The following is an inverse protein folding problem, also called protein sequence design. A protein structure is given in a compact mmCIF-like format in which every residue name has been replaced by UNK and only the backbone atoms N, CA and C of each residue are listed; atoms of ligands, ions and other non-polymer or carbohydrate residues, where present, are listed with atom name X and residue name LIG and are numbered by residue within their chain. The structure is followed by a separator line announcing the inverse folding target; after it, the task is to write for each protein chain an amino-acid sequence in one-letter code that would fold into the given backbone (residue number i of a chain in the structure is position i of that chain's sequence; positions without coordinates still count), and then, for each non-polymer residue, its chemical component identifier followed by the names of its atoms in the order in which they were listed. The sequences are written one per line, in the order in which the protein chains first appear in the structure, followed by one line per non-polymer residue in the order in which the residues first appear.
data_IF_373476564480
#
_entry.id   IF_373476564480
#
_cell.length_a   1.000
_cell.length_b   1.000
_cell.length_c   1.000
_cell.angle_alpha   90.00
_cell.angle_beta   90.00
_cell.angle_gamma   90.00
#
_symmetry.space_group_name_H-M   'P 1'
#
loop_
_entity.id
_entity.type
_entity.pdbx_description
1 polymer ?
#
# COMPACT_ATOMS: atom_id res chain seq x y z
N UNK A 1 10.43 16.85 6.21
CA UNK A 1 10.57 15.08 7.09
C UNK A 1 12.21 15.46 7.38
N UNK A 2 13.02 15.71 6.21
CA UNK A 2 14.46 15.75 6.60
C UNK A 2 15.27 16.77 7.27
N UNK A 3 14.26 18.02 7.81
CA UNK A 3 14.82 18.56 8.81
C UNK A 3 14.32 18.32 10.23
N UNK A 4 12.96 16.92 10.14
CA UNK A 4 12.64 16.86 11.40
C UNK A 4 13.22 15.84 11.84
N UNK A 5 13.36 14.55 11.53
CA UNK A 5 13.62 13.36 11.63
C UNK A 5 14.62 12.62 10.87
N UNK A 6 16.05 11.93 11.51
CA UNK A 6 16.74 10.96 10.58
C UNK A 6 16.25 9.89 9.56
N UNK A 7 14.98 9.70 9.85
CA UNK A 7 14.25 8.39 9.38
C UNK A 7 13.76 9.01 7.98
N UNK A 8 14.48 10.10 7.18
CA UNK A 8 13.99 10.10 6.44
C UNK A 8 15.05 9.46 5.11
N UNK A 9 16.07 8.75 5.90
CA UNK A 9 16.88 7.62 5.46
C UNK A 9 16.16 6.24 4.47
N UNK A 10 14.84 6.29 5.90
CA UNK A 10 13.88 5.04 5.06
C UNK A 10 13.03 5.50 4.26
N UNK A 11 12.71 6.63 3.86
CA UNK A 11 11.54 7.08 2.78
C UNK A 11 12.51 7.15 1.74
N UNK A 12 13.43 7.61 1.98
CA UNK A 12 14.56 7.43 0.28
C UNK A 12 14.73 6.34 -0.15
N UNK A 13 14.82 4.76 0.60
CA UNK A 13 15.23 3.47 0.54
C UNK A 13 13.70 3.09 0.56
N UNK A 14 12.72 3.72 0.73
CA UNK A 14 11.46 2.12 0.49
C UNK A 14 10.82 3.18 -1.21
N UNK A 15 10.97 4.55 -1.14
CA UNK A 15 10.06 4.80 -2.77
C UNK A 15 10.77 4.59 -4.13
N UNK A 16 12.16 4.24 -4.13
CA UNK A 16 13.02 3.88 -4.70
C UNK A 16 12.62 2.22 -4.98
N UNK A 17 12.61 1.89 -4.12
CA UNK A 17 12.15 0.13 -3.80
C UNK A 17 10.99 -0.27 -4.45
N UNK A 18 9.92 0.66 -4.15
CA UNK A 18 8.86 0.85 -4.91
C UNK A 18 8.44 0.78 -6.31
N UNK A 19 9.27 1.75 -6.44
CA UNK A 19 9.31 2.00 -8.55
C UNK A 19 9.98 0.62 -8.46
N UNK A 20 10.60 0.23 -8.18
CA UNK A 20 11.83 -0.90 -8.76
C UNK A 20 10.94 -2.18 -8.93
N UNK A 21 10.01 -2.37 -7.96
CA UNK A 21 9.75 -3.46 -7.97
C UNK A 21 8.41 -3.19 -9.12
N UNK A 22 7.73 -1.88 -9.14
CA UNK A 22 6.35 -1.43 -10.43
C UNK A 22 7.78 -2.09 -11.39
N UNK A 23 8.55 -1.68 -11.78
CA UNK A 23 9.33 -1.86 -12.85
C UNK A 23 9.88 -3.62 -13.49
N UNK A 24 9.74 -4.66 -12.30
CA UNK A 24 10.10 -5.80 -11.75
C UNK A 24 8.63 -6.69 -12.85
N UNK A 25 7.68 -5.63 -12.00
CA UNK A 25 6.06 -6.15 -12.50
C UNK A 25 5.61 -6.00 -13.99
N UNK A 26 6.40 -5.19 -14.82
CA UNK A 26 6.11 -4.21 -16.12
C UNK A 26 4.67 -3.66 -15.63
N UNK A 27 4.53 -3.25 -14.80
CA UNK A 27 3.82 -2.05 -14.31
C UNK A 27 4.20 -0.31 -14.96
N UNK A 28 4.96 -0.03 -15.95
CA UNK A 28 5.33 0.74 -16.02
C UNK A 28 4.72 2.06 -16.48
N UNK A 29 4.16 3.20 -16.24
CA UNK A 29 3.15 4.60 -16.53
C UNK A 29 3.90 5.32 -16.53
N UNK A 30 3.80 6.62 -17.56
CA UNK A 30 4.68 7.55 -17.63
C UNK A 30 4.07 8.55 -15.82
N UNK A 31 2.79 7.91 -15.77
CA UNK A 31 2.38 9.09 -13.99
C UNK A 31 3.79 8.63 -12.96
N UNK A 32 4.26 7.47 -13.26
CA UNK A 32 5.94 6.90 -12.29
C UNK A 32 6.65 7.37 -12.62
N UNK A 33 6.76 7.87 -13.99
CA UNK A 33 7.98 8.71 -14.58
C UNK A 33 8.27 9.82 -13.95
N UNK A 34 6.93 10.84 -14.28
CA UNK A 34 6.96 11.96 -13.73
C UNK A 34 6.74 12.24 -12.15
N UNK A 35 6.07 11.71 -11.65
CA UNK A 35 6.15 11.59 -10.12
C UNK A 35 7.40 11.38 -9.32
N UNK A 36 8.26 9.95 -9.89
CA UNK A 36 9.33 9.61 -9.15
C UNK A 36 10.47 10.75 -9.43
N UNK A 37 10.99 11.09 -11.08
CA UNK A 37 11.82 12.03 -11.29
C UNK A 37 11.38 13.75 -10.80
N UNK A 38 10.08 14.20 -10.79
CA UNK A 38 10.10 15.60 -9.89
C UNK A 38 10.36 15.36 -8.25
N UNK A 39 10.02 14.12 -7.79
CA UNK A 39 10.23 14.02 -6.29
C UNK A 39 11.54 13.88 -6.15
N UNK A 40 12.77 13.08 -6.99
CA UNK A 40 14.15 12.55 -6.71
C UNK A 40 14.96 14.07 -7.13
N UNK A 41 14.20 15.19 -8.01
CA UNK A 41 15.42 16.14 -7.93
C UNK A 41 14.83 16.93 -7.06
N UNK A 42 13.71 17.48 -6.71
CA UNK A 42 13.26 18.06 -5.97
C UNK A 42 13.63 17.90 -4.46
N UNK A 43 13.66 16.52 -4.36
CA UNK A 43 13.97 16.08 -2.93
C UNK A 43 15.27 16.19 -2.85
N UNK A 44 15.94 15.78 -3.30
CA UNK A 44 17.79 16.22 -3.37
C UNK A 44 18.35 17.32 -3.37
N UNK A 45 17.80 18.43 -3.96
CA UNK A 45 17.88 19.92 -3.57
C UNK A 45 17.47 20.48 -2.33
N UNK A 46 16.03 20.26 -1.92
CA UNK A 46 15.82 20.54 -0.78
C UNK A 46 16.61 19.65 0.54
N UNK A 47 16.83 18.69 0.22
CA UNK A 47 17.77 17.44 1.35
C UNK A 47 18.85 18.41 1.54
N UNK A 48 19.63 18.94 0.80
CA UNK A 48 21.03 20.06 0.77
C UNK A 48 21.11 21.07 1.71
N UNK A 49 19.90 21.70 1.34
CA UNK A 49 19.43 22.95 2.26
C UNK A 49 19.90 22.63 4.24
N UNK A 50 19.55 21.72 4.22
CA UNK A 50 19.65 21.07 5.64
C UNK A 50 20.83 21.00 5.70
N UNK A 51 21.80 22.39 7.02
CA UNK A 51 23.15 21.94 7.05
C UNK A 51 23.58 20.66 7.72
N UNK A 52 22.99 20.26 8.32
CA UNK A 52 23.32 18.74 9.42
C UNK A 52 23.53 18.14 8.09
N UNK A 53 22.46 17.91 7.21
CA UNK A 53 22.66 16.78 6.09
C UNK A 53 23.87 17.10 4.98
N UNK A 54 24.04 19.05 4.71
CA UNK A 54 25.07 19.18 3.58
C UNK A 54 24.98 18.14 2.97
N UNK A 55 26.28 17.54 2.14
CA UNK A 55 26.51 16.68 0.62
C UNK A 55 26.44 14.99 1.02
N UNK A 56 26.08 14.92 2.06
CA UNK A 56 25.35 13.15 2.71
C UNK A 56 24.78 12.51 1.38
N UNK A 57 23.99 13.28 0.79
CA UNK A 57 23.07 12.41 -0.12
C UNK A 57 23.49 12.35 -1.20
N UNK A 58 24.74 13.01 -1.71
CA UNK A 58 26.04 12.70 -2.95
C UNK A 58 26.67 11.40 -2.35
N UNK A 59 27.62 11.56 -1.43
CA UNK A 59 28.75 11.02 -0.71
C UNK A 59 28.22 9.75 -0.18
N UNK A 60 27.13 9.76 0.67
CA UNK A 60 26.86 8.69 1.40
C UNK A 60 26.36 7.06 0.29
N UNK A 61 26.31 5.80 0.94
CA UNK A 61 26.09 5.11 0.38
C UNK A 61 24.71 4.85 0.50
N UNK A 62 23.84 5.37 1.43
CA UNK A 62 22.72 5.20 1.88
C UNK A 62 21.57 5.84 0.69
N UNK A 63 21.94 6.96 0.08
CA UNK A 63 21.38 7.33 -1.07
C UNK A 63 21.61 6.72 -2.52
N UNK A 64 22.28 5.76 -2.77
CA UNK A 64 22.50 5.59 -4.07
C UNK A 64 21.38 4.37 -4.61
N UNK A 65 20.78 3.60 -3.89
CA UNK A 65 19.38 3.34 -4.25
C UNK A 65 18.34 4.29 -4.99
N UNK A 66 18.13 5.77 -4.31
CA UNK A 66 17.22 6.34 -5.02
C UNK A 66 18.03 7.46 -6.48
N UNK A 67 19.12 7.41 -6.61
CA UNK A 67 20.31 7.33 -7.27
C UNK A 67 20.40 6.55 -8.88
N UNK A 68 20.78 5.11 -7.89
CA UNK A 68 20.71 4.34 -9.19
C UNK A 68 19.17 3.90 -9.81
N UNK A 69 18.07 3.62 -9.27
CA UNK A 69 16.75 3.30 -9.70
C UNK A 69 16.26 4.70 -10.24
N UNK A 70 16.39 6.46 -10.33
CA UNK A 70 16.54 7.42 -11.08
C UNK A 70 17.50 6.85 -12.27
N UNK A 71 18.64 6.94 -12.84
CA UNK A 71 19.10 6.32 -13.72
C UNK A 71 18.52 5.43 -14.27
N UNK A 72 18.18 3.97 -14.11
CA UNK A 72 17.34 3.18 -14.39
C UNK A 72 15.96 3.62 -14.91
N UNK A 73 15.31 4.55 -14.62
CA UNK A 73 14.21 4.58 -14.82
C UNK A 73 13.95 5.76 -15.92
N UNK A 74 15.04 6.40 -16.15
CA UNK A 74 15.11 7.45 -17.28
C UNK A 74 15.86 6.31 -18.63
N UNK A 75 16.79 5.43 -17.79
CA UNK A 75 17.04 4.79 -19.22
C UNK A 75 15.94 3.77 -20.22
N UNK A 76 14.85 3.40 -18.70
CA UNK A 76 13.98 2.13 -19.00
C UNK A 76 12.55 3.64 -20.10
N UNK A 77 12.40 4.94 -19.40
CA UNK A 77 12.00 5.61 -20.30
C UNK A 77 12.53 5.86 -21.48
N UNK A 78 13.50 5.85 -21.87
CA UNK A 78 14.16 6.19 -23.07
C UNK A 78 14.02 4.88 -23.99
N UNK A 79 14.30 3.93 -23.98
CA UNK A 79 13.86 2.41 -24.17
C UNK A 79 12.46 2.44 -24.66
N UNK A 80 11.59 2.77 -23.62
CA UNK A 80 10.27 2.75 -24.07
C UNK A 80 9.77 3.61 -25.26
N UNK A 81 10.23 4.85 -25.43
CA UNK A 81 10.25 5.57 -26.16
C UNK A 81 11.03 5.40 -27.58
N UNK A 82 12.02 4.72 -27.61
CA UNK A 82 12.57 4.04 -29.11
C UNK A 82 11.88 3.07 -29.52
N UNK A 83 11.00 2.67 -28.41
CA UNK A 83 10.04 1.16 -28.82
C UNK A 83 8.83 2.01 -29.52
N UNK A 84 8.68 2.94 -28.88
CA UNK A 84 7.42 3.44 -30.32
C UNK A 84 7.64 4.12 -31.82
N UNK A 85 9.26 4.17 -31.91
CA UNK A 85 9.55 4.64 -32.91
C UNK A 85 10.03 3.43 -34.05
N UNK A 86 10.01 1.59 -33.90
CA UNK A 86 10.95 1.00 -34.50
C UNK A 86 10.11 -0.23 -34.34
N UNK A 87 9.82 -1.38 -35.56
CA UNK A 87 9.45 -2.38 -35.69
C UNK A 87 9.33 -3.53 -34.35
N UNK A 88 8.17 -3.91 -34.28
CA UNK A 88 8.18 -5.11 -32.92
C UNK A 88 9.04 -6.33 -32.88
N UNK A 89 9.36 -6.95 -34.18
CA UNK A 89 9.82 -8.33 -34.14
C UNK A 89 10.80 -8.84 -33.51
N UNK A 90 11.76 -7.80 -33.68
CA UNK A 90 13.37 -7.38 -33.38
C UNK A 90 13.70 -7.40 -31.97
N UNK A 91 12.44 -6.22 -31.21
CA UNK A 91 12.37 -5.24 -30.43
C UNK A 91 12.99 -5.94 -29.08
N UNK A 92 11.89 -7.20 -29.36
CA UNK A 92 11.50 -7.53 -27.61
C UNK A 92 12.59 -8.20 -27.22
N UNK A 93 13.37 -8.89 -27.55
CA UNK A 93 14.95 -9.40 -27.07
C UNK A 93 16.00 -8.19 -27.08
N UNK A 94 16.10 -7.02 -27.74
CA UNK A 94 17.27 -5.89 -27.62
C UNK A 94 16.36 -5.41 -26.46
N UNK A 95 15.02 -5.06 -26.18
CA UNK A 95 14.26 -4.22 -25.13
C UNK A 95 14.44 -4.92 -23.77
N UNK A 96 14.71 -6.37 -23.33
CA UNK A 96 14.80 -7.89 -22.60
C UNK A 96 16.17 -7.28 -21.98
N UNK A 97 17.54 -7.15 -23.21
CA UNK A 97 18.48 -7.31 -22.93
C UNK A 97 18.97 -5.52 -22.96
N UNK A 98 18.39 -4.66 -23.42
CA UNK A 98 18.83 -3.47 -22.96
C UNK A 98 18.49 -2.67 -21.51
N UNK A 99 17.24 -3.41 -20.73
CA UNK A 99 16.98 -3.36 -19.11
C UNK A 99 18.10 -4.00 -18.33
N UNK A 100 18.43 -4.93 -19.17
CA UNK A 100 18.83 -5.74 -18.40
C UNK A 100 20.30 -5.19 -18.66
N UNK A 101 21.12 -5.16 -19.64
CA UNK A 101 22.55 -4.37 -19.74
C UNK A 101 22.23 -2.83 -18.93
N UNK A 102 21.27 -1.96 -18.49
CA UNK A 102 21.63 -0.80 -18.01
C UNK A 102 21.20 -0.96 -16.67
N UNK A 103 20.77 -2.22 -16.30
CA UNK A 103 20.47 -2.56 -14.65
C UNK A 103 21.48 -2.98 -14.25
N UNK A 104 22.65 -3.87 -15.05
CA UNK A 104 23.96 -4.35 -14.99
C UNK A 104 24.81 -3.13 -14.74
N UNK A 105 24.74 -2.26 -15.52
CA UNK A 105 25.88 -1.00 -15.53
C UNK A 105 25.06 -0.01 -14.77
N UNK A 106 24.49 -0.24 -13.95
CA UNK A 106 23.95 0.71 -13.38
C UNK A 106 24.25 -0.29 -11.40
N UNK A 107 24.05 -0.84 -11.01
CA UNK A 107 24.87 -2.02 -10.29
C UNK A 107 26.10 -1.75 -10.36
N UNK A 108 27.06 -1.94 -11.54
CA UNK A 108 28.37 -2.47 -11.38
C UNK A 108 28.67 -1.15 -11.41
N UNK A 109 28.10 0.14 -11.84
CA UNK A 109 28.75 1.71 -11.79
C UNK A 109 28.74 2.05 -9.82
N UNK A 110 27.60 1.54 -9.31
CA UNK A 110 27.13 1.59 -8.08
C UNK A 110 28.82 0.97 -6.92
N UNK A 111 28.94 -0.20 -7.30
CA UNK A 111 29.96 -1.50 -6.78
C UNK A 111 31.80 -0.12 -6.86
N UNK A 112 31.48 -0.34 -8.11
CA UNK A 112 33.01 0.68 -8.73
C UNK A 112 33.21 1.88 -7.66
N UNK A 113 32.30 2.63 -7.75
CA UNK A 113 32.43 4.07 -7.34
C UNK A 113 32.05 3.92 -5.78
N UNK A 114 31.49 3.15 -4.90
CA UNK A 114 32.02 2.28 -3.75
C UNK A 114 33.34 2.19 -3.36
N UNK A 115 33.63 1.20 -4.18
CA UNK A 115 35.23 0.52 -4.30
C UNK A 115 36.31 1.85 -4.29
N UNK A 116 35.92 2.55 -5.07
CA UNK A 116 36.92 3.76 -5.53
C UNK A 116 37.01 4.83 -4.90
N UNK A 117 36.00 4.71 -3.35
CA UNK A 117 36.28 5.73 -2.23
C UNK A 117 35.55 7.15 -2.53
N UNK A 118 35.27 7.29 -3.80
CA UNK A 118 34.11 8.52 -3.95
C UNK A 118 33.12 8.33 -3.35
N UNK A 119 32.25 7.33 -2.87
CA UNK A 119 31.17 6.95 -1.80
C UNK A 119 31.83 6.30 -0.70
N UNK A 120 31.12 7.20 0.17
CA UNK A 120 31.72 6.71 1.80
C UNK A 120 30.79 5.23 2.02
N UNK A 121 31.71 4.41 2.79
CA UNK A 121 30.83 3.29 3.21
C UNK A 121 29.42 3.57 4.15
N UNK A 122 28.63 2.36 4.48
CA UNK A 122 27.38 2.57 5.32
C UNK A 122 28.14 3.44 6.78
N UNK A 123 27.30 4.25 7.13
CA UNK A 123 27.89 4.03 8.73
C UNK A 123 27.10 3.08 9.54
N UNK A 124 28.23 3.60 10.47
CA UNK A 124 28.10 2.02 11.30
C UNK A 124 26.64 1.83 11.77
N UNK A 125 25.84 2.99 12.66
CA UNK A 125 24.33 2.68 12.45
C UNK A 125 23.54 1.79 11.86
N UNK A 126 23.58 2.23 10.66
CA UNK A 126 22.64 1.38 9.27
C UNK A 126 23.57 -0.14 9.48
N UNK A 127 24.81 -0.17 9.45
CA UNK A 127 25.29 -1.49 9.24
C UNK A 127 24.84 -2.28 10.42
N UNK A 128 24.96 -1.60 11.52
CA UNK A 128 24.13 -2.55 12.32
C UNK A 128 22.90 -3.10 12.28
N UNK A 129 22.11 -2.78 11.57
CA UNK A 129 20.80 -3.08 11.12
C UNK A 129 20.94 -4.25 10.25
N UNK A 130 21.51 -4.64 9.75
CA UNK A 130 21.65 -5.66 8.70
C UNK A 130 22.73 -6.50 8.96
N UNK A 131 23.88 -6.32 10.01
CA UNK A 131 24.47 -7.37 10.90
C UNK A 131 24.31 -6.89 12.20
N UNK A 132 23.65 -7.29 13.12
CA UNK A 132 23.35 -7.68 14.32
C UNK A 132 24.34 -7.92 15.27
N UNK A 133 25.68 -8.27 14.67
CA UNK A 133 26.55 -8.87 15.68
C UNK A 133 27.56 -7.83 15.14
N UNK A 134 28.04 -7.11 14.17
CA UNK A 134 28.74 -6.10 14.32
C UNK A 134 28.63 -4.93 14.83
N UNK A 135 27.70 -4.23 15.76
CA UNK A 135 27.66 -3.56 16.59
C UNK A 135 28.04 -4.14 18.06
N UNK A 136 28.12 -5.22 18.87
CA UNK A 136 28.40 -5.53 19.59
C UNK A 136 29.85 -5.84 19.80
N UNK A 137 30.44 -6.21 18.63
CA UNK A 137 31.70 -6.32 18.86
C UNK A 137 32.76 -5.61 18.44
N UNK A 138 32.50 -4.47 17.59
CA UNK A 138 33.04 -3.35 17.26
C UNK A 138 33.15 -1.96 17.65
N UNK A 139 31.99 -1.87 18.08
CA UNK A 139 31.05 -0.72 19.10
C UNK A 139 30.73 -0.88 20.05
N UNK A 140 31.23 -0.78 20.78
CA UNK A 140 30.13 -1.71 22.61
C UNK A 140 29.37 -0.13 23.38
N UNK A 141 29.29 0.76 23.09
CA UNK A 141 29.09 2.33 23.05
C UNK A 141 27.06 2.34 22.18
N UNK A 142 27.24 1.60 20.95
CA UNK A 142 25.77 1.69 20.39
C UNK A 142 24.94 0.44 20.95
N UNK A 143 25.58 -0.93 21.41
CA UNK A 143 25.27 -2.24 21.76
C UNK A 143 24.09 -1.46 23.21
N UNK A 144 24.94 -1.10 24.07
CA UNK A 144 24.78 -0.61 25.46
C UNK A 144 23.31 0.68 25.24
N UNK A 145 22.91 0.72 24.64
CA UNK A 145 21.61 1.71 24.56
C UNK A 145 20.49 0.59 24.68
N UNK A 146 19.21 0.26 26.01
CA UNK A 146 18.50 -0.09 25.71
C UNK A 146 17.43 -0.41 24.53
N UNK A 147 17.59 0.45 23.65
CA UNK A 147 16.68 1.24 22.75
C UNK A 147 17.16 0.74 21.28
N UNK A 148 18.36 0.34 20.83
CA UNK A 148 18.91 -0.85 20.24
C UNK A 148 18.94 -2.24 20.66
N UNK A 149 17.98 -2.81 21.36
CA UNK A 149 18.26 -3.81 21.78
C UNK A 149 16.82 -4.61 20.67
N UNK A 150 16.82 -6.57 20.77
CA UNK A 150 16.05 -6.43 19.64
C UNK A 150 14.45 -6.93 20.73
N UNK A 151 13.51 -6.68 19.71
CA UNK A 151 12.29 -6.71 20.62
C UNK A 151 11.83 -7.84 20.83
N UNK A 152 10.89 -8.36 21.58
CA UNK A 152 10.73 -9.81 22.04
C UNK A 152 9.20 -9.65 21.72
N UNK A 153 8.48 -10.95 21.13
CA UNK A 153 7.37 -10.91 21.00
C UNK A 153 6.50 -10.48 22.05
N UNK A 154 6.76 -10.45 23.20
CA UNK A 154 5.78 -9.97 24.30
C UNK A 154 5.65 -8.18 23.98
N UNK A 155 6.72 -7.46 23.50
CA UNK A 155 6.46 -6.41 23.44
C UNK A 155 5.40 -6.45 22.07
N UNK A 156 5.65 -7.07 20.75
CA UNK A 156 4.60 -6.55 20.04
C UNK A 156 3.28 -6.79 20.22
N UNK A 157 3.16 -8.03 21.24
CA UNK A 157 1.42 -8.41 22.13
C UNK A 157 1.24 -6.66 22.82
N UNK A 158 2.04 -6.57 23.75
CA UNK A 158 1.77 -5.31 24.53
C UNK A 158 1.11 -4.03 23.80
N UNK A 159 1.79 -3.57 22.82
CA UNK A 159 1.74 -2.89 21.85
C UNK A 159 0.74 -2.44 21.51
N UNK A 160 0.59 -3.50 20.48
CA UNK A 160 -0.45 -3.58 19.45
C UNK A 160 -1.59 -4.49 19.37
N UNK A 161 -1.70 -5.12 20.76
CA UNK A 161 -3.15 -5.98 21.05
C UNK A 161 -3.59 -6.47 19.96
N UNK A 162 -4.56 -6.69 19.94
CA UNK A 162 -5.47 -6.96 18.95
C UNK A 162 -4.82 -6.59 17.13
N UNK A 163 -4.30 -5.37 16.88
CA UNK A 163 -3.77 -5.41 15.45
C UNK A 163 -2.90 -6.33 15.01
N UNK A 164 -2.30 -6.95 16.00
CA UNK A 164 -0.80 -7.69 15.38
C UNK A 164 -1.33 -9.00 15.24
N UNK A 165 -2.86 -9.44 15.47
CA UNK A 165 -3.44 -10.69 15.12
C UNK A 165 -4.32 -10.31 13.76
N UNK A 166 -4.82 -9.51 13.70
CA UNK A 166 -5.27 -8.72 12.57
C UNK A 166 -4.37 -8.62 11.01
N UNK A 167 -3.16 -8.34 11.47
CA UNK A 167 -1.83 -7.42 10.66
C UNK A 167 -2.06 -8.71 9.24
N UNK A 168 -1.55 -9.98 9.48
CA UNK A 168 -1.39 -10.98 8.65
C UNK A 168 -2.63 -10.75 7.52
N UNK A 169 -3.69 -10.67 8.30
CA UNK A 169 -5.48 -11.00 7.23
C UNK A 169 -5.18 -9.88 6.82
N UNK A 170 -5.00 -8.27 6.83
CA UNK A 170 -5.13 -7.35 6.47
C UNK A 170 -4.23 -7.41 4.77
N UNK A 171 -3.00 -7.87 5.18
CA UNK A 171 -2.23 -8.27 4.38
C UNK A 171 -2.46 -9.52 3.25
N UNK A 172 -2.89 -10.37 3.59
CA UNK A 172 -3.73 -11.22 2.68
C UNK A 172 -4.87 -10.34 1.74
N UNK A 173 -5.32 -9.80 2.26
CA UNK A 173 -6.57 -9.25 1.73
C UNK A 173 -6.20 -7.51 0.84
N UNK A 174 -4.55 -7.02 0.72
CA UNK A 174 -4.12 -6.32 0.32
C UNK A 174 -3.40 -7.18 -1.26
N UNK A 175 -2.69 -8.34 -0.75
CA UNK A 175 -2.28 -8.82 -2.30
C UNK A 175 -2.92 -9.38 -2.69
N UNK A 176 -4.34 -9.90 -2.31
CA UNK A 176 -5.08 -10.82 -3.59
C UNK A 176 -5.63 -9.71 -4.45
N UNK A 177 -6.30 -8.52 -4.18
CA UNK A 177 -6.21 -7.33 -4.86
C UNK A 177 -5.24 -6.50 -5.36
N UNK A 178 -4.21 -6.48 -5.96
CA UNK A 178 -2.54 -5.97 -6.70
C UNK A 178 -3.22 -4.89 -7.53
N UNK A 179 -2.91 -3.33 -6.91
CA UNK A 179 -3.01 -2.20 -7.52
C UNK A 179 -1.46 -1.35 -7.36
N UNK A 180 -1.42 -0.51 -8.04
CA UNK A 180 -0.19 -0.37 -7.60
C UNK A 180 0.37 0.85 -6.73
N UNK A 181 -0.34 1.47 -6.19
CA UNK A 181 -1.02 1.91 -4.57
C UNK A 181 -0.83 0.76 -3.53
N UNK A 182 -0.86 -0.13 -3.22
CA UNK A 182 -1.31 -2.00 -2.97
C UNK A 182 0.44 -2.51 -2.76
N UNK A 183 1.04 -2.26 -3.73
CA UNK A 183 2.47 -2.84 -3.84
C UNK A 183 3.50 -1.78 -2.92
N UNK A 184 2.80 -1.11 -2.77
CA UNK A 184 3.82 0.14 -1.78
C UNK A 184 2.99 -0.33 -0.51
N UNK A 185 2.29 -0.76 -0.04
CA UNK A 185 2.36 -1.06 1.25
C UNK A 185 2.36 -1.99 1.57
N UNK A 186 2.70 -3.11 0.84
CA UNK A 186 2.80 -4.54 1.06
C UNK A 186 4.52 -4.25 1.78
N UNK A 187 5.26 -3.48 0.45
CA UNK A 187 6.21 -3.42 0.51
C UNK A 187 7.17 -2.59 1.90
N UNK A 188 6.00 -1.63 2.11
CA UNK A 188 6.41 -1.26 3.50
C UNK A 188 5.77 -1.88 4.70
N UNK A 189 5.08 -2.72 4.84
CA UNK A 189 4.82 -3.45 5.72
C UNK A 189 6.07 -4.70 5.88
N UNK A 190 6.62 -5.35 5.24
CA UNK A 190 7.08 -5.99 5.03
C UNK A 190 9.03 -5.45 5.29
N UNK A 191 8.91 -4.53 5.39
CA UNK A 191 10.20 -4.02 5.71
C UNK A 191 10.38 -3.51 6.61
N UNK A 192 9.13 -2.76 7.45
CA UNK A 192 8.81 -2.26 8.51
C UNK A 192 8.94 -3.23 9.52
N UNK A 193 8.30 -4.68 9.67
CA UNK A 193 8.10 -5.78 10.12
C UNK A 193 9.47 -6.15 10.58
N UNK A 194 10.36 -6.69 9.23
CA UNK A 194 11.97 -6.52 9.68
C UNK A 194 12.81 -5.90 10.66
N UNK A 195 12.70 -4.07 10.11
CA UNK A 195 13.35 -3.53 11.05
C UNK A 195 12.95 -2.89 12.60
N UNK A 196 11.56 -3.29 12.67
CA UNK A 196 10.89 -3.47 13.84
C UNK A 196 11.19 -4.86 14.46
N UNK A 197 11.80 -5.88 13.78
CA UNK A 197 12.06 -6.84 14.69
C UNK A 197 13.48 -7.25 15.23
N UNK A 198 14.62 -6.24 14.52
CA UNK A 198 16.13 -5.94 14.70
C UNK A 198 15.88 -5.01 16.16
N UNK A 199 15.08 -3.95 16.26
CA UNK A 199 15.13 -2.56 17.02
C UNK A 199 13.93 -1.89 17.63
N UNK A 200 13.80 -2.15 19.12
CA UNK A 200 12.96 -1.66 19.85
C UNK A 200 12.69 -0.58 19.07
N UNK A 201 13.20 0.47 18.91
CA UNK A 201 12.65 1.80 18.57
C UNK A 201 12.25 1.97 17.31
N UNK A 202 12.35 1.13 16.33
CA UNK A 202 11.86 0.96 14.71
C UNK A 202 10.51 0.69 15.08
N UNK A 203 10.04 0.17 16.35
CA UNK A 203 8.28 -0.16 16.29
C UNK A 203 7.85 1.09 15.99
N UNK A 204 7.84 2.23 16.02
CA UNK A 204 7.32 3.49 16.22
C UNK A 204 6.98 3.90 14.51
N UNK A 205 8.19 2.83 13.55
CA UNK A 205 7.89 3.16 12.32
C UNK A 205 6.45 2.04 11.37
N UNK A 206 6.74 1.09 12.35
CA UNK A 206 5.61 -0.26 11.67
C UNK A 206 4.36 0.29 12.74
N UNK A 207 4.33 0.72 13.72
CA UNK A 207 2.49 1.19 13.83
C UNK A 207 1.72 1.63 13.13
N UNK A 208 2.21 2.57 11.94
CA UNK A 208 1.48 3.40 11.18
C UNK A 208 0.84 2.59 10.13
N UNK A 209 1.48 1.27 9.29
CA UNK A 209 1.20 0.34 8.81
C UNK A 209 0.18 -0.85 9.20
N UNK A 210 0.44 -0.79 10.52
CA UNK A 210 0.15 -1.73 11.02
C UNK A 210 -1.41 -1.55 11.56
N UNK A 211 -1.75 -0.20 11.82
CA UNK A 211 -2.77 0.04 11.76
C UNK A 211 -3.60 0.26 10.48
N UNK A 212 -3.22 0.71 9.34
CA UNK A 212 -3.65 0.80 8.38
C UNK A 212 -4.41 -0.38 7.46
N UNK A 213 -3.46 -1.74 7.94
CA UNK A 213 -3.69 -2.88 7.31
C UNK A 213 -5.15 -3.38 7.92
N UNK A 214 -4.77 -2.96 9.33
CA UNK A 214 -5.58 -3.50 10.51
C UNK A 214 -7.33 -2.98 10.47
N UNK A 215 -7.31 -1.90 9.78
CA UNK A 215 -8.49 -0.72 9.28
C UNK A 215 -8.80 -1.52 7.96
N UNK A 216 -8.21 -2.13 7.19
CA UNK A 216 -8.60 -2.76 6.29
C UNK A 216 -8.87 -4.21 6.13
N UNK A 217 -8.92 -5.05 7.31
CA UNK A 217 -9.18 -6.02 7.54
C UNK A 217 -10.69 -5.90 8.09
N UNK A 218 -10.47 -5.37 9.33
CA UNK A 218 -12.18 -4.81 9.97
C UNK A 218 -12.88 -4.35 8.73
N UNK A 219 -12.81 -3.34 7.65
CA UNK A 219 -13.43 -2.81 6.60
C UNK A 219 -13.84 -4.02 5.80
N UNK A 220 -13.41 -4.72 5.28
CA UNK A 220 -13.45 -6.07 4.30
C UNK A 220 -14.58 -6.77 5.50
N UNK A 221 -14.36 -7.27 6.63
CA UNK A 221 -15.18 -8.11 7.46
C UNK A 221 -16.33 -7.76 7.58
N UNK A 222 -16.67 -6.33 8.07
CA UNK A 222 -17.88 -5.70 8.05
C UNK A 222 -18.44 -5.71 6.90
N UNK A 223 -17.78 -5.37 5.67
CA UNK A 223 -18.32 -5.32 4.73
C UNK A 223 -19.30 -6.20 4.24
N UNK A 224 -18.39 -7.51 4.29
CA UNK A 224 -18.96 -8.81 4.50
C UNK A 224 -20.22 -9.08 5.13
N UNK A 225 -20.03 -9.03 6.25
CA UNK A 225 -21.10 -9.23 7.37
C UNK A 225 -22.25 -8.06 7.61
N UNK A 226 -22.10 -7.01 7.27
CA UNK A 226 -22.88 -6.09 7.68
C UNK A 226 -23.89 -5.37 6.23
N UNK A 227 -23.86 -6.49 5.31
CA UNK A 227 -24.41 -6.11 4.04
C UNK A 227 -26.19 -6.42 3.85
N UNK A 228 -26.78 -6.89 5.27
CA UNK A 228 -27.71 -7.21 5.38
C UNK A 228 -29.26 -6.51 5.66
N UNK A 229 -28.40 -5.19 5.60
CA UNK A 229 -29.50 -3.84 6.03
C UNK A 229 -29.76 -3.24 5.03
N UNK A 230 -28.82 -2.79 3.60
CA UNK A 230 -28.97 -1.88 2.97
C UNK A 230 -29.71 -2.65 1.45
N UNK A 231 -31.09 -2.35 1.08
CA UNK A 231 -31.61 -2.43 -0.02
C UNK A 231 -30.43 -2.06 -1.25
N UNK A 232 -30.11 -2.36 -2.31
CA UNK A 232 -29.57 -2.92 -3.38
C UNK A 232 -29.46 -1.50 -3.90
N UNK A 233 -28.82 -0.09 -3.80
CA UNK A 233 -28.77 1.22 -4.66
C UNK A 233 -28.19 0.37 -6.09
N UNK A 234 -28.67 0.46 -7.25
CA UNK A 234 -28.50 -0.15 -8.04
C UNK A 234 -27.75 1.01 -8.92
N UNK A 235 -26.66 0.21 -8.88
CA UNK A 235 -24.89 0.32 -10.36
C UNK A 235 -25.57 0.34 -11.81
N UNK A 236 -26.28 0.98 -12.23
CA UNK A 236 -26.43 1.02 -13.72
C UNK A 236 -26.99 2.70 -13.87
N UNK A 237 -26.11 3.76 -14.17
CA UNK A 237 -26.74 4.43 -15.07
C UNK A 237 -25.00 5.57 -15.16
N UNK A 238 -24.39 5.71 -16.29
CA UNK A 238 -23.79 6.46 -16.54
C UNK A 238 -23.95 8.13 -16.76
N UNK A 239 -23.50 8.78 -17.11
CA UNK A 239 -23.72 10.24 -17.44
C UNK A 239 -24.15 11.38 -16.49
N UNK A 240 -23.54 12.56 -17.01
CA UNK A 240 -24.70 13.71 -15.85
C UNK A 240 -24.53 14.21 -16.99
N UNK A 241 -24.91 15.88 -17.21
CA UNK A 241 -24.80 16.26 -15.64
C UNK A 241 -26.61 17.37 -15.84
N UNK A 242 -26.65 18.00 -14.76
CA UNK A 242 -26.86 19.38 -14.61
C UNK A 242 -27.93 19.46 -13.12
N UNK A 243 -27.74 20.65 -12.54
CA UNK A 243 -28.57 22.09 -12.15
C UNK A 243 -29.23 21.44 -10.38
N UNK A 244 -28.99 22.60 -10.20
CA UNK A 244 -29.19 22.79 -8.31
C UNK A 244 -30.77 23.23 -8.10
N UNK A 245 -30.99 21.98 -7.00
CA UNK A 245 -32.00 22.86 -6.26
C UNK A 245 -33.37 22.35 -5.59
N UNK A 246 -34.00 22.55 -4.56
CA UNK A 246 -35.43 21.69 -3.86
C UNK A 246 -36.38 20.77 -4.42
N UNK A 247 -35.49 19.97 -3.69
CA UNK A 247 -36.94 18.67 -2.69
C UNK A 247 -36.50 18.04 -1.97
N UNK A 248 -35.99 18.95 -0.89
CA UNK A 248 -35.60 17.83 0.60
C UNK A 248 -36.80 18.11 1.69
N UNK A 249 -38.34 18.19 1.45
CA UNK A 249 -38.93 17.55 2.90
C UNK A 249 -40.23 17.04 3.03
N UNK A 250 -40.65 16.94 1.61
CA UNK A 250 -41.95 15.49 1.28
C UNK A 250 -41.28 14.41 1.73
N UNK A 251 -40.32 13.69 1.22
CA UNK A 251 -40.13 12.28 1.31
C UNK A 251 -39.65 11.86 2.96
N UNK A 252 -39.75 12.77 3.68
CA UNK A 252 -39.26 12.54 5.58
C UNK A 252 -40.91 12.00 5.79
N UNK A 253 -42.01 13.36 5.70
CA UNK A 253 -42.91 12.72 6.10
C UNK A 253 -43.87 11.63 5.61
N UNK A 254 -43.51 10.44 4.76
CA UNK A 254 -44.01 8.98 4.27
C UNK A 254 -43.20 8.20 4.87
N UNK A 255 -41.90 8.21 5.49
CA UNK A 255 -41.08 7.37 5.53
C UNK A 255 -41.53 6.95 7.35
N UNK A 256 -41.57 7.98 7.82
CA UNK A 256 -42.83 8.36 9.29
C UNK A 256 -43.91 7.47 9.58
N UNK A 257 -44.51 7.04 8.45
CA UNK A 257 -45.85 6.61 8.62
C UNK A 257 -45.68 5.18 8.25
N UNK A 258 -44.60 4.44 7.99
CA UNK A 258 -44.71 3.42 7.53
C UNK A 258 -44.04 2.61 8.64
N UNK A 259 -43.69 3.19 10.12
CA UNK A 259 -42.94 2.51 11.31
C UNK A 259 -43.44 1.62 12.13
N UNK A 260 -45.11 1.92 11.82
CA UNK A 260 -45.86 1.21 13.11
C UNK A 260 -47.19 1.05 12.18
N UNK A 261 -46.82 -0.88 11.70
CA UNK A 261 -47.90 -1.47 11.11
C UNK A 261 -47.87 -2.67 12.30
N UNK A 262 -49.21 -2.57 12.96
CA UNK A 262 -49.12 -3.44 13.90
C UNK A 262 -49.56 -5.05 13.46
N UNK A 263 -49.27 -6.02 14.62
CA UNK A 263 -49.13 -7.54 14.08
C UNK A 263 -49.96 -8.29 13.73
N UNK A 264 -51.58 -7.53 13.35
CA UNK A 264 -52.70 -8.15 13.12
C UNK A 264 -52.76 -8.27 11.46
N UNK A 265 -52.29 -7.96 10.41
CA UNK A 265 -52.27 -8.18 8.70
C UNK A 265 -51.73 -9.35 8.51
N UNK A 266 -51.12 -10.06 9.09
CA UNK A 266 -50.22 -11.24 8.57
C UNK A 266 -51.43 -12.53 8.81
N UNK A 267 -52.46 -12.64 9.69
CA UNK A 267 -53.21 -13.72 9.88
C UNK A 267 -54.41 -13.51 8.97
N UNK A 268 -54.90 -12.20 9.05
CA UNK A 268 -56.28 -11.72 8.11
C UNK A 268 -55.92 -12.43 7.02
N UNK A 269 -54.70 -11.75 5.89
CA UNK A 269 -54.22 -12.75 5.00
C UNK A 269 -54.26 -14.15 4.70
N UNK A 270 -53.63 -14.96 5.65
CA UNK A 270 -53.38 -16.06 5.77
C UNK A 270 -54.54 -16.68 5.90
N UNK A 271 -55.59 -16.27 6.32
CA UNK A 271 -57.42 -16.75 6.25
C UNK A 271 -57.75 -16.73 4.78
N UNK A 272 -57.68 -16.02 4.49
CA UNK A 272 -58.27 -15.24 3.32
C UNK A 272 -57.65 -16.29 2.05
N UNK A 273 -56.38 -16.73 1.95
CA UNK A 273 -55.64 -17.54 1.30
C UNK A 273 -56.17 -18.69 1.43
N UNK A 274 -56.46 -19.41 2.76
CA UNK A 274 -56.71 -20.60 3.21
C UNK A 274 -58.27 -21.14 2.88
N UNK A 275 -59.22 -20.44 3.05
CA UNK A 275 -60.42 -19.79 2.50
C UNK A 275 -61.06 -19.98 0.52
N UNK A 276 -59.63 -19.28 0.17
CA UNK A 276 -60.00 -18.96 -1.17
C UNK A 276 -59.13 -20.71 -1.91
N UNK A 277 -58.41 -21.59 -1.37
CA UNK A 277 -57.77 -22.48 -1.57
C UNK A 277 -58.94 -23.72 -1.08
N UNK A 278 -59.98 -23.60 -0.26
CA UNK A 278 -60.91 -24.48 0.05
C UNK A 278 -62.02 -24.27 -0.77
N UNK A 279 -62.20 -22.67 -1.16
CA UNK A 279 -63.20 -22.59 -2.50
C UNK A 279 -62.63 -23.24 -3.72
N UNK A 280 -61.71 -23.36 -3.86
CA UNK A 280 -60.80 -23.87 -5.50
C UNK A 280 -60.91 -25.37 -5.28
N UNK A 281 -61.47 -26.10 -4.20
CA UNK A 281 -61.05 -27.79 -3.51
C UNK A 281 -62.46 -28.03 -4.17
N UNK A 282 -63.22 -27.87 -3.96
CA UNK A 282 -64.97 -27.51 -3.35
C UNK A 282 -65.65 -27.86 -5.16
N UNK A 283 -64.62 -26.34 -5.61
CA UNK A 283 -65.07 -26.63 -7.30
C UNK A 283 -64.56 -27.45 -8.05
N UNK A 284 -63.24 -28.05 -7.62
CA UNK A 284 -63.00 -29.51 -8.38
C UNK A 284 -63.79 -30.90 -8.48
N UNK A 285 -64.40 -30.69 -7.35
CA UNK A 285 -65.26 -32.30 -6.38
C UNK A 285 -66.47 -32.50 -7.25
N UNK A 286 -67.14 -30.90 -7.59
CA UNK A 286 -68.08 -31.39 -8.66
C UNK A 286 -68.14 -31.72 -9.94
N UNK A 287 -67.14 -31.85 -10.39
CA UNK A 287 -66.93 -32.41 -12.17
C UNK A 287 -66.13 -33.75 -12.27
N UNK A 288 -66.98 -34.93 -11.27
CA UNK A 288 -66.28 -36.19 -11.62
C UNK A 288 -67.15 -36.89 -11.27
#
# INVERSE_FOLDING_TARGET
MVSAWGGYVFIINLIPLHVFFLLLMGRFSFRIYVAYTTFFIMGLVMSMQVPFVGFQPIRTSEHMAAAGTFALLQAYAFLVYMRSKISWTDFKNIFVFAVVAVAGLVFIAVIFLTYAGYVAPWSGRFYSLYDTGYAKIHIPIIASVSEHQPTTWVSFFFDLHVLICTFPAGLWFVVKKINDERVFVVLYATTAVYFAGVMVRLMLTLTPVVCILAAIAFSVTLDNYLVDDRPSENKDSETGPTDADSSGEENDKKKRKDLYDKPGKKKAQNNKKQEEMEKRGRRRSDWC
#
